data_IF_910307979303
#
_entry.id   IF_910307979303
#
_cell.length_a   1.000
_cell.length_b   1.000
_cell.length_c   1.000
_cell.angle_alpha   90.00
_cell.angle_beta   90.00
_cell.angle_gamma   90.00
#
_symmetry.space_group_name_H-M   'P 1'
#
loop_
_entity.id
_entity.type
_entity.pdbx_description
1 polymer ?
#
# COMPACT_ATOMS: atom_id res chain seq x y z
N UNK A 1 -20.08 -2.87 24.61
CA UNK A 1 -19.64 -1.26 24.63
C UNK A 1 -19.40 -1.06 22.76
N UNK A 2 -20.19 -0.18 22.52
CA UNK A 2 -20.41 0.10 20.99
C UNK A 2 -18.83 1.42 20.62
N UNK A 3 -17.94 0.74 19.95
CA UNK A 3 -16.96 1.28 19.74
C UNK A 3 -17.02 2.43 18.84
N UNK A 4 -16.97 4.02 19.25
CA UNK A 4 -17.21 4.87 18.29
C UNK A 4 -16.59 4.82 17.00
N UNK A 5 -17.12 4.98 15.82
CA UNK A 5 -16.53 4.61 14.68
C UNK A 5 -16.52 5.95 14.31
N UNK A 6 -14.58 6.73 14.82
CA UNK A 6 -14.31 7.39 14.52
C UNK A 6 -13.85 7.80 12.97
N UNK A 7 -14.70 9.09 12.14
CA UNK A 7 -14.68 9.11 10.82
C UNK A 7 -12.79 8.95 10.50
N UNK A 8 -12.90 8.57 9.44
CA UNK A 8 -11.33 8.48 9.22
C UNK A 8 -10.55 9.57 9.09
N UNK A 9 -9.74 10.51 9.07
CA UNK A 9 -8.84 11.47 9.19
C UNK A 9 -8.47 11.89 8.00
N UNK A 10 -8.04 12.87 7.27
CA UNK A 10 -7.94 13.33 5.99
C UNK A 10 -6.56 12.45 5.50
N UNK A 11 -5.22 11.92 6.14
CA UNK A 11 -4.27 10.83 6.01
C UNK A 11 -4.88 9.73 5.46
N UNK A 12 -5.85 9.00 6.61
CA UNK A 12 -6.25 7.62 6.09
C UNK A 12 -7.24 7.98 4.76
N UNK A 13 -7.93 8.90 4.70
CA UNK A 13 -9.03 9.07 3.18
C UNK A 13 -7.96 8.90 1.91
N UNK A 14 -6.55 10.29 2.22
CA UNK A 14 -5.44 9.86 1.39
C UNK A 14 -4.93 8.27 0.79
N UNK A 15 -4.68 7.49 2.31
CA UNK A 15 -3.79 6.16 2.45
C UNK A 15 -4.65 5.04 1.08
N UNK A 16 -6.11 5.29 1.67
CA UNK A 16 -7.11 4.47 0.99
C UNK A 16 -7.49 4.69 -0.33
N UNK A 17 -7.49 5.86 -0.44
CA UNK A 17 -7.41 6.04 -1.74
C UNK A 17 -6.07 5.81 -2.81
N UNK A 18 -4.92 6.18 -2.29
CA UNK A 18 -4.01 5.63 -3.03
C UNK A 18 -3.69 4.06 -3.10
N UNK A 19 -4.29 3.64 -1.84
CA UNK A 19 -3.97 1.73 -1.98
C UNK A 19 -5.42 1.64 -3.14
N UNK A 20 -6.12 1.45 -3.29
CA UNK A 20 -7.24 1.15 -4.07
C UNK A 20 -6.71 1.32 -5.37
N UNK A 21 -6.08 3.10 -5.81
CA UNK A 21 -5.73 2.91 -7.00
C UNK A 21 -4.12 2.11 -7.88
N UNK A 22 -3.82 1.61 -6.63
CA UNK A 22 -2.10 0.32 -6.21
C UNK A 22 -3.03 -0.66 -6.69
N UNK A 23 -4.27 -0.85 -6.49
CA UNK A 23 -4.78 -2.58 -6.24
C UNK A 23 -5.19 -2.78 -7.81
N UNK A 24 -6.04 -1.34 -8.15
CA UNK A 24 -6.29 -1.41 -9.44
C UNK A 24 -5.86 -1.21 -10.55
N UNK A 25 -4.52 -0.50 -10.77
CA UNK A 25 -3.95 0.03 -11.79
C UNK A 25 -2.97 -1.15 -12.38
N UNK A 26 -2.54 -1.31 -13.45
CA UNK A 26 -1.62 -2.17 -14.15
C UNK A 26 0.04 -1.78 -13.58
N UNK A 27 0.13 -0.75 -13.93
CA UNK A 27 1.43 -0.10 -13.41
C UNK A 27 1.09 1.29 -12.55
N UNK A 28 1.15 1.27 -11.24
CA UNK A 28 1.01 2.14 -10.37
C UNK A 28 2.33 3.11 -10.43
N UNK A 29 2.10 4.36 -10.47
CA UNK A 29 3.54 5.59 -10.72
C UNK A 29 4.03 5.34 -8.74
N UNK A 30 5.73 5.23 -9.60
CA UNK A 30 6.70 4.98 -8.41
C UNK A 30 6.84 6.09 -7.14
N UNK A 31 6.19 7.38 -7.61
CA UNK A 31 5.45 8.57 -7.21
C UNK A 31 4.06 8.44 -6.14
N UNK A 32 3.25 7.56 -6.43
CA UNK A 32 2.21 7.31 -5.76
C UNK A 32 2.63 5.93 -4.83
N UNK A 33 3.59 5.00 -4.94
CA UNK A 33 4.33 4.20 -4.17
C UNK A 33 5.37 4.75 -3.17
N UNK A 34 5.74 5.96 -3.54
CA UNK A 34 6.78 6.56 -2.64
C UNK A 34 5.37 7.40 -1.12
N UNK A 35 4.59 7.79 -2.05
CA UNK A 35 3.43 8.34 -1.24
C UNK A 35 3.00 7.67 -0.32
N UNK A 36 2.28 6.68 -0.65
CA UNK A 36 2.06 5.79 -0.04
C UNK A 36 2.61 5.30 1.19
N UNK A 37 3.68 5.03 1.32
CA UNK A 37 5.19 4.94 2.07
C UNK A 37 4.75 5.71 3.17
N UNK A 38 5.45 6.68 2.34
CA UNK A 38 5.43 8.18 3.83
C UNK A 38 3.97 8.53 4.61
N UNK A 39 2.68 7.65 4.12
CA UNK A 39 1.51 8.18 4.85
C UNK A 39 1.32 7.16 6.36
N UNK A 40 2.15 5.46 5.43
CA UNK A 40 2.08 4.58 6.56
C UNK A 40 2.67 4.53 7.75
N UNK A 41 1.49 4.69 9.12
CA UNK A 41 1.70 3.82 10.22
C UNK A 41 2.14 2.39 10.60
N UNK A 42 2.74 2.28 11.39
CA UNK A 42 3.45 0.75 11.80
C UNK A 42 2.25 -0.33 11.44
N UNK A 43 1.03 0.06 12.02
CA UNK A 43 0.29 -1.15 11.78
C UNK A 43 -0.72 -1.38 10.16
N UNK A 44 -0.34 -0.24 9.84
CA UNK A 44 -0.65 -0.33 8.19
C UNK A 44 0.39 -0.95 7.60
N UNK A 45 1.84 -0.84 7.36
CA UNK A 45 2.40 -1.57 6.65
C UNK A 45 2.59 -3.10 6.29
N UNK A 46 1.68 -3.76 7.25
CA UNK A 46 1.88 -5.65 6.83
C UNK A 46 0.37 -5.55 5.65
N UNK A 47 -0.74 -4.37 5.33
CA UNK A 47 -1.74 -4.30 4.42
C UNK A 47 -1.12 -4.29 3.30
N UNK A 48 0.00 -2.82 3.45
CA UNK A 48 0.67 -2.33 2.14
C UNK A 48 1.05 -3.24 1.71
N UNK A 49 1.93 -4.82 2.46
CA UNK A 49 2.76 -5.89 1.93
C UNK A 49 2.32 -6.66 1.21
N UNK A 50 1.49 -7.11 1.89
CA UNK A 50 0.43 -7.66 1.57
C UNK A 50 -0.42 -7.32 -0.29
N UNK A 51 -0.23 -6.01 0.13
CA UNK A 51 -1.00 -5.28 -1.84
C UNK A 51 0.10 -6.06 -2.45
N UNK A 52 1.19 -5.57 -2.10
CA UNK A 52 2.59 -5.92 -3.32
C UNK A 52 3.04 -7.02 -3.28
N UNK A 53 2.79 -8.16 -2.04
CA UNK A 53 2.90 -9.55 -3.07
C UNK A 53 1.83 -9.79 -3.42
N UNK A 54 0.46 -9.58 -3.25
CA UNK A 54 -0.54 -9.77 -4.22
C UNK A 54 -0.16 -9.71 -5.67
N UNK A 55 -0.33 -8.61 -6.06
CA UNK A 55 0.37 -8.04 -7.54
C UNK A 55 1.57 -8.76 -7.92
N UNK A 56 2.58 -9.00 -7.07
CA UNK A 56 3.41 -9.84 -7.70
C UNK A 56 3.45 -10.89 -7.89
N UNK A 57 1.75 -12.00 -7.72
CA UNK A 57 1.62 -12.87 -7.91
C UNK A 57 0.74 -12.95 -9.10
N UNK A 58 -0.07 -11.78 -9.75
CA UNK A 58 -0.94 -11.31 -10.67
C UNK A 58 -0.02 -11.12 -11.94
N UNK A 59 1.23 -10.50 -11.65
CA UNK A 59 1.67 -10.07 -12.60
C UNK A 59 2.90 -11.48 -13.43
N UNK A 60 3.09 -11.55 -14.55
CA UNK A 60 3.80 -12.49 -15.03
C UNK A 60 5.00 -11.92 -15.01
N UNK A 61 5.90 -10.39 -14.84
CA UNK A 61 6.71 -10.23 -14.74
C UNK A 61 6.66 -9.02 -13.73
N UNK A 62 7.19 -9.79 -12.60
CA UNK A 62 6.98 -8.71 -11.14
C UNK A 62 8.10 -7.80 -11.30
N UNK A 63 8.05 -6.49 -11.11
CA UNK A 63 8.66 -4.96 -11.18
C UNK A 63 9.31 -5.53 -9.88
N UNK A 64 11.22 -4.97 -10.23
CA UNK A 64 12.29 -4.28 -9.81
C UNK A 64 11.98 -3.86 -8.33
N UNK A 65 11.49 -2.34 -8.88
CA UNK A 65 10.87 -1.86 -7.74
C UNK A 65 10.18 -2.15 -6.94
N UNK A 66 8.81 -2.77 -7.02
CA UNK A 66 8.11 -3.58 -5.96
C UNK A 66 8.74 -4.71 -5.44
N UNK A 67 9.74 -5.60 -6.01
CA UNK A 67 10.52 -6.20 -5.36
C UNK A 67 11.18 -5.76 -3.78
N UNK A 68 11.81 -4.77 -4.51
CA UNK A 68 13.14 -3.65 -3.65
C UNK A 68 11.99 -3.59 -2.39
N UNK A 69 10.88 -2.68 -2.42
CA UNK A 69 10.02 -2.15 -1.20
C UNK A 69 9.83 -3.09 -0.21
N UNK A 70 9.48 -4.47 -0.71
CA UNK A 70 8.80 -5.88 0.14
C UNK A 70 10.30 -6.03 0.87
N UNK A 71 11.21 -6.03 -0.09
CA UNK A 71 12.53 -6.55 0.85
C UNK A 71 12.70 -5.65 1.94
N UNK A 72 12.90 -4.12 2.06
CA UNK A 72 13.13 -3.00 2.66
C UNK A 72 12.17 -2.86 3.95
N UNK A 73 10.46 -3.52 3.55
CA UNK A 73 9.72 -3.47 4.55
C UNK A 73 9.08 -4.55 5.90
N UNK A 74 10.18 -5.80 5.13
CA UNK A 74 10.53 -7.12 5.95
C UNK A 74 11.29 -6.84 6.93
N UNK A 75 11.95 -6.16 7.07
CA UNK A 75 13.44 -6.38 7.98
C UNK A 75 12.73 -5.67 8.88
#
# INVERSE_FOLDING_TARGET
MPEAHTRPGPRELMLNLLLDKVAEQRFPSLAMLDLVESLLQPDEVEIYVRLLVRRMREENYPSLPIMRRIAELTQ
#
